data_IF_695019693993
#
_entry.id   IF_695019693993
#
_cell.length_a   1.000
_cell.length_b   1.000
_cell.length_c   1.000
_cell.angle_alpha   90.00
_cell.angle_beta   90.00
_cell.angle_gamma   90.00
#
_symmetry.space_group_name_H-M   'P 1'
#
loop_
_entity.id
_entity.type
_entity.pdbx_description
1 polymer ?
#
# COMPACT_ATOMS: atom_id res chain seq x y z
N UNK A 1 8.30 -16.13 -28.88
CA UNK A 1 8.52 -14.67 -28.20
C UNK A 1 6.70 -14.54 -28.53
N UNK A 2 6.20 -13.78 -27.47
CA UNK A 2 4.87 -13.20 -27.70
C UNK A 2 4.70 -11.59 -27.00
N UNK A 3 4.22 -10.89 -28.13
CA UNK A 3 4.23 -9.45 -27.66
C UNK A 3 2.97 -9.46 -27.09
N UNK A 4 2.59 -8.94 -25.47
CA UNK A 4 1.32 -8.84 -25.29
C UNK A 4 1.07 -7.41 -24.02
N UNK A 5 0.65 -7.00 -24.14
CA UNK A 5 0.32 -5.67 -22.99
C UNK A 5 0.02 -6.37 -21.48
N UNK A 6 0.66 -5.32 -20.72
CA UNK A 6 0.63 -5.89 -19.07
C UNK A 6 -0.67 -6.33 -18.97
N UNK A 7 -1.78 -5.65 -18.84
CA UNK A 7 -3.15 -6.24 -18.48
C UNK A 7 -3.68 -7.47 -19.26
N UNK A 8 -2.96 -7.73 -20.59
CA UNK A 8 -3.08 -9.46 -20.90
C UNK A 8 -2.14 -10.28 -20.22
N UNK A 9 -1.04 -9.40 -19.96
CA UNK A 9 -0.04 -10.73 -18.79
C UNK A 9 -0.53 -10.67 -17.30
N UNK A 10 -0.82 -9.88 -16.75
CA UNK A 10 -1.85 -9.62 -15.55
C UNK A 10 -2.68 -10.62 -15.83
N UNK A 11 -3.51 -11.03 -16.51
CA UNK A 11 -5.03 -11.81 -17.02
C UNK A 11 -4.59 -13.23 -17.23
N UNK A 12 -3.55 -13.46 -17.55
CA UNK A 12 -2.96 -14.51 -17.91
C UNK A 12 -2.11 -14.84 -16.81
N UNK A 13 -1.42 -14.22 -15.62
CA UNK A 13 -0.81 -14.63 -14.76
C UNK A 13 -2.04 -15.51 -13.67
N UNK A 14 -3.50 -14.32 -13.69
CA UNK A 14 -4.31 -15.19 -12.90
C UNK A 14 -5.17 -16.33 -13.07
N UNK A 15 -4.70 -16.42 -14.56
CA UNK A 15 -5.09 -18.17 -14.96
C UNK A 15 -4.11 -18.47 -14.74
N UNK A 16 -3.01 -18.90 -14.39
CA UNK A 16 -2.03 -19.58 -14.31
C UNK A 16 -1.77 -19.99 -12.92
N UNK A 17 -1.81 -18.86 -12.06
CA UNK A 17 -1.83 -18.95 -10.60
C UNK A 17 -3.18 -20.06 -10.14
N UNK A 18 -4.68 -19.97 -11.07
CA UNK A 18 -5.50 -20.35 -10.30
C UNK A 18 -5.34 -21.94 -10.69
N UNK A 19 -4.87 -22.17 -11.93
CA UNK A 19 -3.95 -23.96 -12.40
C UNK A 19 -2.84 -24.19 -11.21
N UNK A 20 -2.12 -23.72 -11.21
CA UNK A 20 -1.32 -24.15 -10.43
C UNK A 20 -1.86 -24.49 -9.12
N UNK A 21 -2.58 -23.39 -8.30
CA UNK A 21 -3.24 -23.96 -7.31
C UNK A 21 -4.15 -24.82 -7.14
N UNK A 22 -5.30 -25.05 -8.46
CA UNK A 22 -5.50 -26.48 -8.32
C UNK A 22 -4.99 -27.42 -8.61
N UNK A 23 -4.03 -27.74 -9.44
CA UNK A 23 -2.69 -28.92 -9.12
C UNK A 23 -1.88 -29.13 -8.26
N UNK A 24 -1.56 -28.12 -7.15
CA UNK A 24 -1.37 -28.53 -5.61
C UNK A 24 -2.23 -28.82 -5.25
N UNK A 25 -3.60 -28.94 -5.11
CA UNK A 25 -4.62 -29.16 -4.26
C UNK A 25 -4.89 -28.15 -3.15
N UNK A 26 -4.62 -27.01 -3.39
CA UNK A 26 -4.66 -25.46 -2.37
C UNK A 26 -5.98 -24.88 -2.77
N UNK A 27 -6.94 -24.69 -1.94
CA UNK A 27 -7.74 -23.77 -2.44
C UNK A 27 -7.56 -22.28 -1.74
N UNK A 28 -8.12 -21.45 -2.33
CA UNK A 28 -7.74 -19.97 -2.23
C UNK A 28 -7.84 -19.35 -0.64
N UNK A 29 -8.41 -20.18 0.69
CA UNK A 29 -7.90 -20.25 1.95
C UNK A 29 -6.94 -20.91 2.71
N UNK A 30 -6.01 -21.34 1.12
CA UNK A 30 -4.50 -22.03 2.10
C UNK A 30 -4.87 -23.45 2.52
N UNK A 31 -6.03 -23.93 2.35
CA UNK A 31 -6.61 -25.45 2.62
C UNK A 31 -6.13 -26.25 1.46
N UNK A 32 -5.27 -27.43 1.95
CA UNK A 32 -5.29 -28.64 0.85
C UNK A 32 -6.27 -29.48 0.53
N UNK A 33 -6.90 -29.82 -0.65
CA UNK A 33 -8.01 -30.28 -0.99
C UNK A 33 -7.29 -31.92 -1.46
N UNK A 34 -8.21 -32.47 -1.32
CA UNK A 34 -7.93 -33.89 -1.75
C UNK A 34 -7.64 -34.84 -3.18
N UNK A 35 -7.94 -33.47 -3.79
CA UNK A 35 -7.75 -33.71 -5.25
C UNK A 35 -6.49 -33.47 -5.49
N UNK A 36 -5.34 -32.74 -5.14
CA UNK A 36 -4.31 -32.71 -5.58
C UNK A 36 -4.05 -33.98 -6.33
N UNK A 37 -3.15 -33.60 -7.89
CA UNK A 37 -2.68 -33.88 -8.99
C UNK A 37 -1.19 -34.87 -8.58
N UNK A 38 -0.55 -33.90 -7.69
CA UNK A 38 0.61 -34.81 -7.13
C UNK A 38 0.71 -35.73 -5.68
N UNK A 39 0.21 -37.13 -6.26
CA UNK A 39 0.37 -37.86 -5.18
C UNK A 39 1.66 -38.71 -4.97
N UNK A 40 1.30 -39.24 -3.76
CA UNK A 40 2.49 -40.47 -3.63
C UNK A 40 1.68 -41.61 -2.69
N UNK A 41 1.97 -42.77 -2.95
CA UNK A 41 1.34 -43.95 -3.10
C UNK A 41 2.72 -44.79 -2.46
N UNK A 42 2.05 -45.83 -1.30
CA UNK A 42 2.98 -46.25 -0.72
C UNK A 42 2.53 -47.68 -1.00
N UNK A 43 3.30 -48.92 -1.34
CA UNK A 43 3.18 -49.83 -2.04
C UNK A 43 4.02 -50.95 -0.95
N UNK A 44 3.06 -52.00 -0.58
CA UNK A 44 3.58 -53.15 -0.05
C UNK A 44 4.05 -54.10 -0.84
N UNK A 45 5.17 -54.97 -1.14
CA UNK A 45 5.94 -55.97 -2.28
C UNK A 45 4.89 -57.14 -1.65
N UNK A 46 4.40 -57.83 -2.04
CA UNK A 46 3.95 -59.23 -1.08
C UNK A 46 2.72 -58.97 -0.02
N UNK A 47 1.89 -57.79 0.01
CA UNK A 47 0.42 -57.97 0.31
C UNK A 47 -0.70 -58.93 -0.87
N UNK A 48 -1.25 -59.26 -0.34
CA UNK A 48 -2.63 -59.79 -1.04
C UNK A 48 -3.73 -58.86 -0.63
N UNK A 49 -3.73 -57.72 -0.03
CA UNK A 49 -4.75 -56.64 -0.01
C UNK A 49 -4.45 -55.64 -1.44
N UNK A 50 -4.95 -56.11 -2.48
CA UNK A 50 -5.21 -55.52 -3.83
C UNK A 50 -6.01 -54.63 -3.41
N UNK A 51 -5.90 -53.32 -3.04
CA UNK A 51 -7.01 -52.22 -2.98
C UNK A 51 -7.80 -52.46 -4.28
N UNK A 52 -9.57 -52.74 -4.20
CA UNK A 52 -10.12 -52.93 -5.65
C UNK A 52 -10.19 -51.80 -6.42
N UNK A 53 -9.74 -50.29 -5.68
CA UNK A 53 -10.16 -49.20 -6.27
C UNK A 53 -8.62 -48.49 -7.05
N UNK A 54 -7.20 -49.53 -6.93
CA UNK A 54 -6.45 -49.18 -7.52
C UNK A 54 -5.57 -50.09 -8.26
N UNK A 55 -6.44 -50.07 -9.32
CA UNK A 55 -6.15 -51.16 -10.64
C UNK A 55 -5.25 -50.15 -11.76
N UNK A 56 -4.34 -49.64 -11.32
CA UNK A 56 -3.17 -48.51 -11.48
C UNK A 56 -1.80 -49.43 -11.95
N UNK A 57 -1.31 -49.83 -13.08
CA UNK A 57 0.19 -50.54 -13.51
C UNK A 57 1.06 -49.45 -12.68
N UNK A 58 2.06 -49.74 -11.94
CA UNK A 58 3.02 -49.34 -11.47
C UNK A 58 3.90 -48.25 -12.39
N UNK A 59 3.89 -48.40 -13.66
CA UNK A 59 4.76 -47.50 -14.94
C UNK A 59 3.82 -46.59 -15.28
N UNK A 60 2.28 -46.59 -15.24
CA UNK A 60 1.15 -45.60 -15.60
C UNK A 60 1.12 -44.60 -14.62
N UNK A 61 1.82 -45.10 -13.23
CA UNK A 61 1.45 -44.18 -12.05
C UNK A 61 2.91 -43.44 -12.04
N UNK A 62 4.01 -44.04 -11.57
CA UNK A 62 5.14 -43.37 -11.94
C UNK A 62 5.31 -42.23 -13.56
N UNK A 63 4.70 -42.77 -14.65
CA UNK A 63 4.67 -41.53 -15.54
C UNK A 63 3.55 -40.53 -15.41
N UNK A 64 2.56 -40.58 -14.98
CA UNK A 64 1.88 -39.53 -14.45
C UNK A 64 2.08 -38.44 -13.35
N UNK A 65 2.71 -38.89 -12.61
CA UNK A 65 3.41 -38.38 -11.10
C UNK A 65 4.63 -37.99 -11.83
N UNK A 66 5.42 -38.08 -12.30
CA UNK A 66 6.12 -37.50 -13.24
C UNK A 66 5.95 -36.10 -14.23
N UNK A 67 5.25 -36.82 -14.88
CA UNK A 67 4.40 -35.53 -15.80
C UNK A 67 3.51 -34.66 -15.01
N UNK A 68 2.96 -34.67 -14.02
CA UNK A 68 2.34 -33.79 -13.13
C UNK A 68 3.14 -32.84 -12.49
N UNK A 69 4.13 -33.42 -11.65
CA UNK A 69 5.32 -33.02 -11.40
C UNK A 69 6.28 -31.87 -12.33
N UNK A 70 6.80 -32.16 -13.34
CA UNK A 70 7.10 -31.48 -14.50
C UNK A 70 5.96 -30.26 -14.90
N UNK A 71 4.93 -31.02 -15.06
CA UNK A 71 3.95 -29.50 -15.23
C UNK A 71 3.43 -28.08 -14.07
N UNK A 72 3.44 -28.73 -12.86
CA UNK A 72 4.24 -27.78 -12.40
C UNK A 72 4.97 -26.86 -12.00
N UNK A 73 6.20 -27.41 -11.85
CA UNK A 73 7.11 -26.50 -12.14
C UNK A 73 7.49 -25.65 -13.31
N UNK A 74 6.93 -26.38 -15.08
CA UNK A 74 6.60 -25.27 -16.00
C UNK A 74 5.75 -24.30 -15.64
N UNK A 75 4.63 -24.49 -15.09
CA UNK A 75 3.43 -23.41 -14.55
C UNK A 75 4.46 -22.27 -13.80
N UNK A 76 4.99 -22.97 -12.58
CA UNK A 76 5.76 -21.89 -11.95
C UNK A 76 6.99 -20.88 -12.58
N UNK A 77 8.30 -21.66 -13.40
CA UNK A 77 8.42 -20.87 -13.89
C UNK A 77 8.14 -20.16 -15.03
N UNK A 78 6.74 -20.34 -15.42
CA UNK A 78 5.84 -19.35 -16.29
C UNK A 78 5.37 -17.73 -15.79
N UNK A 79 4.88 -18.39 -14.47
CA UNK A 79 4.44 -16.96 -13.45
C UNK A 79 5.99 -16.33 -13.43
N UNK A 80 6.52 -16.88 -12.81
CA UNK A 80 8.25 -15.90 -12.47
C UNK A 80 8.35 -15.29 -13.42
N UNK A 81 8.82 -16.25 -15.38
CA UNK A 81 8.85 -15.51 -16.42
C UNK A 81 8.53 -14.21 -16.54
N UNK A 82 6.89 -14.11 -16.08
CA UNK A 82 5.85 -13.39 -16.67
C UNK A 82 6.13 -12.21 -15.89
N UNK A 83 6.08 -12.17 -14.64
CA UNK A 83 6.52 -11.21 -13.01
C UNK A 83 7.61 -10.74 -13.68
N UNK A 84 8.46 -11.63 -13.86
CA UNK A 84 9.85 -11.11 -14.02
C UNK A 84 9.96 -9.70 -15.18
N UNK A 85 9.10 -9.73 -16.14
CA UNK A 85 8.42 -9.17 -17.95
C UNK A 85 8.24 -7.83 -17.13
N UNK A 86 7.01 -7.96 -16.28
CA UNK A 86 6.03 -6.88 -15.54
C UNK A 86 7.09 -6.14 -14.87
N UNK A 87 7.64 -6.75 -14.30
CA UNK A 87 8.39 -5.60 -13.45
C UNK A 87 9.52 -5.09 -13.47
N UNK A 88 10.35 -5.52 -15.23
CA UNK A 88 11.43 -4.81 -15.71
C UNK A 88 10.80 -3.59 -16.63
N UNK A 89 9.63 -4.01 -17.35
CA UNK A 89 9.06 -2.84 -17.78
C UNK A 89 8.35 -1.89 -17.12
N UNK A 90 7.68 -2.48 -15.57
CA UNK A 90 7.38 -1.31 -14.74
C UNK A 90 8.55 -0.12 -14.15
N UNK A 91 9.69 -0.64 -14.29
CA UNK A 91 10.79 -0.62 -13.56
C UNK A 91 11.04 0.92 -14.88
N UNK A 92 11.35 1.20 -16.19
CA UNK A 92 11.58 2.03 -16.77
C UNK A 92 10.43 2.74 -17.80
N UNK A 93 8.72 2.11 -17.22
CA UNK A 93 7.77 3.14 -17.84
C UNK A 93 7.53 3.92 -17.24
N UNK A 94 7.62 4.96 -18.24
CA UNK A 94 7.40 6.84 -17.58
C UNK A 94 5.91 6.98 -17.28
N UNK A 95 5.29 7.56 -16.28
CA UNK A 95 3.99 8.18 -16.25
C UNK A 95 4.09 9.17 -15.19
N UNK A 96 2.93 10.27 -16.22
CA UNK A 96 2.45 11.54 -15.26
C UNK A 96 1.22 11.82 -14.43
N UNK A 97 1.30 11.71 -13.02
CA UNK A 97 0.60 11.71 -12.03
C UNK A 97 0.46 12.90 -11.09
N UNK A 98 -0.76 13.48 -11.06
CA UNK A 98 -0.77 15.12 -10.62
C UNK A 98 0.70 16.05 -11.04
N UNK A 99 1.28 16.12 -12.27
CA UNK A 99 1.97 16.64 -12.46
C UNK A 99 3.06 16.05 -12.26
N UNK A 100 3.75 14.95 -11.62
CA UNK A 100 4.83 14.94 -11.39
C UNK A 100 5.23 13.79 -12.47
N UNK A 101 6.50 13.17 -13.33
CA UNK A 101 6.61 12.19 -13.92
C UNK A 101 7.41 11.42 -12.74
N UNK A 102 7.23 9.97 -12.84
CA UNK A 102 8.12 8.84 -12.65
C UNK A 102 8.01 7.41 -13.10
N UNK A 103 8.68 6.39 -12.81
CA UNK A 103 8.09 5.04 -13.20
C UNK A 103 6.91 4.58 -12.77
N UNK A 104 6.52 3.34 -13.13
CA UNK A 104 5.22 2.90 -12.90
C UNK A 104 5.91 2.28 -11.45
N UNK A 105 6.74 1.73 -11.10
CA UNK A 105 7.04 1.18 -10.38
C UNK A 105 7.37 1.82 -9.07
N UNK A 106 7.20 3.46 -9.37
CA UNK A 106 7.25 4.25 -8.28
C UNK A 106 6.02 4.25 -7.58
N UNK A 107 5.62 4.98 -8.74
CA UNK A 107 3.69 4.99 -8.62
C UNK A 107 3.29 4.00 -8.15
N UNK A 108 3.61 2.57 -8.05
CA UNK A 108 2.58 1.67 -7.33
C UNK A 108 3.65 1.52 -5.85
N UNK A 109 4.52 2.14 -5.39
CA UNK A 109 5.49 2.11 -3.93
C UNK A 109 4.19 3.02 -3.39
N UNK A 110 4.10 4.24 -4.34
CA UNK A 110 3.55 5.37 -3.97
C UNK A 110 1.96 5.48 -2.87
N UNK A 111 1.83 4.15 -3.88
CA UNK A 111 0.12 3.83 -3.45
C UNK A 111 0.21 2.82 -2.92
N UNK A 112 0.83 2.14 -2.25
CA UNK A 112 0.68 0.66 -1.88
C UNK A 112 1.47 1.78 -0.02
N UNK A 113 2.04 2.92 -0.12
CA UNK A 113 2.30 4.03 1.71
C UNK A 113 1.31 5.11 1.32
N UNK A 114 -0.02 4.93 0.66
CA UNK A 114 -0.83 6.00 0.60
C UNK A 114 -0.63 5.99 2.08
N UNK A 115 -1.80 4.98 2.27
CA UNK A 115 -2.34 4.83 3.92
C UNK A 115 -1.19 4.91 4.94
N UNK A 116 0.54 5.07 4.93
CA UNK A 116 0.79 5.77 6.21
C UNK A 116 1.12 7.30 5.83
N UNK A 117 1.44 7.41 4.20
CA UNK A 117 1.36 9.24 3.92
C UNK A 117 0.08 9.96 4.80
N UNK A 118 -1.04 9.46 4.20
CA UNK A 118 -2.33 9.97 5.19
C UNK A 118 -1.90 9.95 6.71
N UNK A 119 -1.74 9.01 7.38
CA UNK A 119 -1.44 8.81 8.62
C UNK A 119 -0.34 10.09 9.33
N UNK A 120 0.50 10.14 8.11
CA UNK A 120 1.64 11.30 8.50
C UNK A 120 0.69 12.93 8.64
N UNK A 121 0.31 13.12 7.20
CA UNK A 121 -0.82 13.97 7.15
C UNK A 121 -1.82 14.74 8.53
N UNK A 122 -2.52 13.49 8.92
CA UNK A 122 -2.96 13.47 10.01
C UNK A 122 -2.03 13.90 11.40
N UNK A 123 -0.82 13.20 11.79
CA UNK A 123 -0.63 13.30 12.97
C UNK A 123 0.10 14.94 13.01
N UNK A 124 0.22 15.25 11.38
CA UNK A 124 1.30 17.14 11.30
C UNK A 124 -0.33 17.90 12.05
N UNK A 125 -1.51 17.54 11.48
CA UNK A 125 -2.45 18.45 12.15
C UNK A 125 -3.06 18.13 13.49
N UNK A 126 -3.04 16.96 13.89
CA UNK A 126 -3.04 16.96 15.22
C UNK A 126 -1.96 17.98 16.28
N UNK A 127 -0.84 18.01 15.94
CA UNK A 127 0.32 18.85 16.58
C UNK A 127 0.03 20.61 16.12
N UNK A 128 -0.26 20.71 14.88
CA UNK A 128 -0.56 21.95 14.73
C UNK A 128 -1.90 22.38 15.41
N UNK A 129 -2.94 21.62 15.64
CA UNK A 129 -4.17 21.75 16.79
C UNK A 129 -4.05 21.96 18.28
N UNK A 130 -2.98 21.35 18.26
CA UNK A 130 -2.77 21.17 19.82
C UNK A 130 -1.48 22.04 19.89
N UNK A 131 -0.48 22.65 19.43
CA UNK A 131 0.25 23.95 19.67
C UNK A 131 -0.93 25.63 19.68
N UNK A 132 -1.91 25.42 18.72
CA UNK A 132 -2.71 26.48 18.51
C UNK A 132 -3.59 25.97 19.88
N UNK A 133 -3.82 25.19 20.78
CA UNK A 133 -4.67 25.16 21.74
C UNK A 133 -4.08 25.68 22.73
N UNK A 134 -2.48 25.21 22.65
CA UNK A 134 -1.89 25.63 24.30
C UNK A 134 -1.61 27.31 23.91
N UNK A 135 -1.19 27.59 22.73
CA UNK A 135 -0.98 29.04 22.38
C UNK A 135 -2.24 29.95 22.90
N UNK A 136 -3.81 29.26 22.44
CA UNK A 136 -4.29 30.06 22.80
C UNK A 136 -4.86 30.18 24.68
N UNK A 137 -4.27 28.90 25.32
CA UNK A 137 -4.28 28.94 26.73
C UNK A 137 -3.83 30.08 27.45
N UNK A 138 -2.40 30.20 26.49
CA UNK A 138 -0.95 31.29 26.98
C UNK A 138 -2.30 32.22 27.02
N UNK A 139 -2.31 32.93 26.07
CA UNK A 139 -3.35 33.80 25.77
C UNK A 139 -4.55 34.45 26.83
N UNK A 140 -5.29 33.64 26.92
CA UNK A 140 -6.58 32.92 28.61
C UNK A 140 -5.56 33.80 29.28
N UNK A 141 -4.75 33.12 30.08
CA UNK A 141 -3.99 33.13 31.26
C UNK A 141 -3.38 34.57 31.06
N UNK A 142 -2.96 35.18 30.55
CA UNK A 142 -2.18 36.28 30.65
C UNK A 142 -3.24 37.37 30.23
N UNK A 143 -4.30 37.53 29.95
CA UNK A 143 -5.61 37.97 29.67
C UNK A 143 -6.44 37.63 31.68
N UNK A 144 -6.20 37.00 31.93
CA UNK A 144 -6.53 36.63 33.58
C UNK A 144 -5.42 36.85 34.60
N UNK A 145 -4.46 37.36 34.00
CA UNK A 145 -3.72 38.22 34.86
C UNK A 145 -3.42 39.52 34.93
N UNK A 146 -3.66 40.03 33.24
CA UNK A 146 -3.97 41.43 33.85
C UNK A 146 -5.45 41.63 34.15
N UNK A 147 -6.37 41.03 34.06
CA UNK A 147 -7.52 41.17 35.30
C UNK A 147 -7.27 41.22 36.39
N UNK A 148 -6.36 40.29 37.42
CA UNK A 148 -5.93 40.41 38.57
C UNK A 148 -4.97 41.50 38.83
N UNK A 149 -4.43 42.17 38.31
CA UNK A 149 -3.20 43.14 38.03
C UNK A 149 -4.57 44.49 38.44
N UNK A 150 -5.33 44.74 37.28
CA UNK A 150 -6.36 45.29 37.34
C UNK A 150 -7.14 45.81 39.02
N UNK A 151 -7.23 44.71 39.26
CA UNK A 151 -8.37 44.69 41.10
C UNK A 151 -9.50 44.30 40.57
N UNK A 152 -10.17 43.88 39.72
CA UNK A 152 -11.32 43.54 38.73
C UNK A 152 -12.02 44.24 38.07
N UNK A 153 -11.54 45.44 38.02
CA UNK A 153 -11.65 46.88 37.34
C UNK A 153 -12.28 46.63 35.84
N UNK A 154 -13.32 46.94 35.42
CA UNK A 154 -13.81 46.29 34.21
C UNK A 154 -12.68 46.70 33.04
N UNK A 155 -13.07 46.11 31.72
CA UNK A 155 -12.52 46.18 30.31
C UNK A 155 -12.07 47.60 30.04
N UNK A 156 -12.86 48.57 30.32
CA UNK A 156 -13.03 49.60 29.74
C UNK A 156 -12.41 50.90 30.60
N UNK A 157 -11.78 50.19 31.89
CA UNK A 157 -10.87 51.20 32.47
C UNK A 157 -9.13 51.36 32.11
N UNK A 158 -8.78 52.43 32.72
CA UNK A 158 -7.66 52.93 32.24
C UNK A 158 -6.50 52.13 32.64
N UNK A 159 -6.74 51.24 33.97
CA UNK A 159 -5.72 51.00 35.21
C UNK A 159 -6.07 49.16 34.28
N UNK A 160 -7.24 48.72 33.68
CA UNK A 160 -7.54 47.42 33.21
C UNK A 160 -6.42 47.75 31.53
N UNK A 161 -6.31 48.65 31.03
CA UNK A 161 -5.68 48.66 29.69
C UNK A 161 -4.01 48.79 30.04
N UNK A 162 -3.70 49.80 31.10
CA UNK A 162 -2.53 49.69 31.04
C UNK A 162 -1.79 48.29 31.91
N UNK A 163 -2.87 47.38 32.27
CA UNK A 163 -2.29 46.23 32.79
C UNK A 163 -1.89 45.46 31.67
N UNK A 164 -3.34 45.67 30.81
CA UNK A 164 -2.99 44.62 29.41
C UNK A 164 -1.69 44.50 28.81
N UNK A 165 -1.41 46.17 28.27
CA UNK A 165 -0.40 46.64 27.75
C UNK A 165 0.76 46.20 28.52
N UNK A 166 0.89 45.97 29.53
CA UNK A 166 2.12 45.64 30.75
C UNK A 166 2.48 44.37 30.25
N UNK A 167 1.22 43.11 30.50
CA UNK A 167 0.95 41.95 30.24
C UNK A 167 1.21 41.44 28.80
N UNK A 168 1.16 42.32 27.80
CA UNK A 168 1.19 41.95 26.54
C UNK A 168 2.68 42.18 25.82
N UNK A 169 3.43 43.45 26.94
CA UNK A 169 4.53 43.62 26.46
C UNK A 169 5.70 42.63 26.88
N UNK A 170 5.48 42.30 28.24
CA UNK A 170 6.11 41.37 29.11
C UNK A 170 6.16 39.50 29.02
N UNK A 171 4.75 39.39 28.86
CA UNK A 171 4.75 38.33 28.75
C UNK A 171 3.86 38.18 26.79
N UNK A 172 4.36 39.01 26.25
CA UNK A 172 3.73 38.06 24.38
C UNK A 172 3.53 36.74 24.19
N UNK A 173 2.47 36.20 24.12
CA UNK A 173 2.58 35.10 23.21
C UNK A 173 2.90 34.86 21.89
N UNK A 174 3.18 33.84 21.57
CA UNK A 174 3.89 33.36 20.52
C UNK A 174 3.99 32.44 19.84
N UNK A 175 3.56 31.51 19.03
CA UNK A 175 3.40 30.45 18.49
C UNK A 175 4.76 30.26 17.49
N UNK A 176 5.47 29.32 18.25
CA UNK A 176 6.54 28.93 17.24
C UNK A 176 6.12 28.17 16.64
N UNK A 177 6.76 28.11 14.97
CA UNK A 177 6.49 26.65 13.85
C UNK A 177 7.81 27.18 12.99
N UNK A 178 9.16 26.69 12.94
CA UNK A 178 9.75 26.76 12.55
C UNK A 178 9.98 26.06 10.99
N UNK A 179 8.67 24.80 10.95
CA UNK A 179 9.00 24.22 9.76
C UNK A 179 7.82 24.84 9.02
N UNK A 180 7.23 25.96 9.31
CA UNK A 180 6.00 26.85 8.15
C UNK A 180 4.54 25.33 8.41
N UNK A 181 4.38 24.56 9.66
CA UNK A 181 3.47 23.46 9.37
C UNK A 181 2.19 23.57 8.92
N UNK A 182 1.81 24.80 9.02
CA UNK A 182 0.31 24.84 8.33
C UNK A 182 0.22 25.15 7.03
N UNK A 183 1.08 25.25 6.16
CA UNK A 183 1.18 25.86 4.48
C UNK A 183 1.87 24.39 4.38
N UNK A 184 2.86 23.55 5.29
CA UNK A 184 3.17 21.82 4.62
C UNK A 184 1.83 21.46 4.59
N UNK A 185 1.31 21.23 5.47
CA UNK A 185 0.01 20.67 5.95
C UNK A 185 -0.73 20.32 4.54
N UNK A 186 -1.27 21.94 3.91
CA UNK A 186 -1.88 21.95 3.30
C UNK A 186 -1.44 21.41 1.92
N UNK A 187 -0.10 22.11 1.14
CA UNK A 187 0.55 21.64 0.40
C UNK A 187 0.72 19.83 0.42
N UNK A 188 0.86 19.30 1.37
CA UNK A 188 0.67 18.26 1.62
C UNK A 188 -0.10 16.95 1.35
N UNK A 189 -1.39 17.82 1.74
CA UNK A 189 -3.12 17.18 1.54
C UNK A 189 -3.23 17.40 -0.29
N UNK A 190 -3.12 18.61 -0.53
CA UNK A 190 -3.36 19.13 -2.28
C UNK A 190 -2.24 17.82 -3.07
N UNK A 191 -1.42 17.62 -2.46
CA UNK A 191 -0.21 16.32 -3.25
C UNK A 191 -0.93 14.99 -3.14
N UNK A 192 -1.88 15.14 -1.81
CA UNK A 192 -1.88 13.45 -1.37
C UNK A 192 -3.05 13.38 -2.24
N UNK A 193 -4.18 14.09 -2.06
CA UNK A 193 -5.48 14.20 -2.99
C UNK A 193 -5.37 13.92 -4.90
N UNK A 194 -4.78 14.85 -5.01
CA UNK A 194 -4.43 14.76 -6.74
C UNK A 194 -3.95 13.56 -6.57
N UNK A 195 -2.83 12.95 -6.30
CA UNK A 195 -2.06 11.46 -6.35
C UNK A 195 -3.33 10.75 -6.59
N UNK A 196 -3.44 10.62 -5.18
CA UNK A 196 -4.71 9.47 -5.25
C UNK A 196 -6.20 9.31 -6.06
N UNK A 197 -6.10 10.70 -6.58
CA UNK A 197 -6.94 10.67 -7.66
C UNK A 197 -6.98 10.32 -8.97
N UNK A 198 -6.19 10.10 -9.13
CA UNK A 198 -5.39 10.03 -10.52
C UNK A 198 -4.79 8.31 -10.91
N UNK A 199 -4.00 8.42 -9.82
CA UNK A 199 -3.07 6.82 -9.55
C UNK A 199 -3.45 6.03 -10.58
N UNK A 200 -4.81 5.55 -10.12
CA UNK A 200 -5.79 4.34 -10.58
C UNK A 200 -5.84 4.06 -12.06
N UNK A 201 -6.59 5.13 -12.72
CA UNK A 201 -6.57 5.74 -14.00
C UNK A 201 -5.22 5.85 -14.66
N UNK A 202 -4.01 6.50 -14.51
CA UNK A 202 -3.32 6.37 -14.91
C UNK A 202 -2.34 4.68 -14.78
N UNK A 203 -2.36 4.29 -13.87
CA UNK A 203 -2.25 2.81 -14.08
C UNK A 203 -2.69 1.74 -14.26
N UNK A 204 -3.84 1.71 -14.69
CA UNK A 204 -4.67 0.94 -16.10
C UNK A 204 -4.39 1.42 -17.12
N UNK A 205 -4.42 2.63 -17.22
CA UNK A 205 -4.07 3.15 -18.94
C UNK A 205 -2.65 2.87 -19.68
N UNK A 206 -1.44 3.06 -18.74
CA UNK A 206 -0.23 2.18 -18.77
C UNK A 206 -0.38 0.86 -19.17
N UNK A 207 -0.83 0.04 -18.32
CA UNK A 207 -1.00 -1.12 -18.62
C UNK A 207 -1.96 -1.81 -19.79
N UNK A 208 -2.54 -1.07 -20.26
CA UNK A 208 -3.22 -1.38 -21.58
C UNK A 208 -2.27 -0.98 -22.72
N UNK A 209 -1.59 -0.10 -22.45
CA UNK A 209 -0.91 0.63 -23.29
C UNK A 209 0.64 -0.32 -23.87
N UNK A 210 0.94 -0.63 -22.30
CA UNK A 210 2.55 -0.68 -22.57
C UNK A 210 2.62 -2.13 -23.08
N UNK A 211 3.39 -2.53 -23.89
CA UNK A 211 3.65 -3.92 -24.45
C UNK A 211 5.33 -4.48 -23.62
N UNK A 212 5.01 -5.74 -23.51
CA UNK A 212 5.62 -6.51 -23.02
C UNK A 212 6.05 -7.67 -23.69
N UNK A 213 7.45 -8.42 -24.07
CA UNK A 213 7.81 -9.64 -24.59
C UNK A 213 7.83 -10.87 -23.84
N UNK A 214 7.67 -11.83 -23.67
CA UNK A 214 7.22 -12.91 -22.91
C UNK A 214 8.34 -14.02 -23.77
N UNK A 215 9.02 -14.53 -23.26
CA UNK A 215 10.35 -15.48 -23.42
C UNK A 215 8.89 -16.66 -23.59
N UNK A 216 8.86 -17.70 -24.89
CA UNK A 216 8.38 -18.70 -25.01
C UNK A 216 9.11 -19.74 -23.55
#
# INVERSE_FOLDING_TARGET
MAEITITQALSTLKVLEKRLKAKLGVSDNGRRTLNANLKLVAVSRGSHLRDPYTSYKEEDFITTAKASMQSIEDLDERIITIKNAIAASNAVTMVKIAGKEMTVQEAIIRKQYSELRKQKIEAYKAELKRAREEFQEVIDENRSYAERLANGESSDSKKFKDAEEFVSNTYAASLIDPCDLQNKIEKMEQDFEDFVANIDFVLSESNATTKIIIPD
#
